data_IF_183557286962
#
_entry.id   IF_183557286962
#
_cell.length_a   1.000
_cell.length_b   1.000
_cell.length_c   1.000
_cell.angle_alpha   90.00
_cell.angle_beta   90.00
_cell.angle_gamma   90.00
#
_symmetry.space_group_name_H-M   'P 1'
#
loop_
_entity.id
_entity.type
_entity.pdbx_description
1 polymer ?
#
# COMPACT_ATOMS: atom_id res chain seq x y z
N UNK A 1 -13.83 7.29 -17.44
CA UNK A 1 -13.62 7.96 -16.26
C UNK A 1 -13.44 9.63 -16.32
N UNK A 2 -13.78 10.77 -15.35
CA UNK A 2 -13.56 12.49 -15.38
C UNK A 2 -12.64 12.73 -13.99
N UNK A 3 -11.64 13.24 -14.72
CA UNK A 3 -10.69 13.62 -13.42
C UNK A 3 -10.57 15.12 -13.54
N UNK A 4 -10.65 15.62 -12.66
CA UNK A 4 -10.42 16.99 -12.84
C UNK A 4 -8.98 17.47 -11.71
N UNK A 5 -8.66 18.66 -12.63
CA UNK A 5 -6.87 19.14 -12.06
C UNK A 5 -6.80 18.96 -10.61
N UNK A 6 -5.68 18.49 -9.87
CA UNK A 6 -5.94 18.63 -8.84
C UNK A 6 -6.09 17.82 -7.93
N UNK A 7 -6.79 16.71 -8.55
CA UNK A 7 -7.72 15.33 -7.67
C UNK A 7 -6.57 14.18 -7.66
N UNK A 8 -6.50 14.17 -6.07
CA UNK A 8 -5.63 12.85 -5.76
C UNK A 8 -6.14 11.66 -6.29
N UNK A 9 -5.27 11.02 -6.94
CA UNK A 9 -5.78 9.33 -7.42
C UNK A 9 -4.78 8.45 -6.47
N UNK A 10 -5.20 7.22 -6.32
CA UNK A 10 -4.65 6.19 -5.53
C UNK A 10 -3.97 5.07 -6.36
N UNK A 11 -2.90 4.76 -6.43
CA UNK A 11 -2.61 3.61 -7.57
C UNK A 11 -2.05 2.32 -6.54
N UNK A 12 -2.79 1.28 -7.02
CA UNK A 12 -2.35 -0.11 -6.57
C UNK A 12 -1.33 -1.14 -7.29
N UNK A 13 -0.30 -0.96 -7.51
CA UNK A 13 0.34 -1.68 -8.26
C UNK A 13 -0.02 -3.24 -8.78
N UNK A 14 -0.22 -3.68 -9.64
CA UNK A 14 -0.59 -4.90 -10.08
C UNK A 14 0.90 -5.94 -9.73
N UNK A 15 1.73 -5.41 -10.83
CA UNK A 15 3.27 -6.72 -10.84
C UNK A 15 3.92 -6.20 -9.54
N UNK A 16 4.78 -5.14 -9.31
CA UNK A 16 5.12 -4.39 -8.00
C UNK A 16 3.86 -4.14 -6.75
N UNK A 17 3.62 -4.97 -6.03
CA UNK A 17 2.67 -4.66 -4.93
C UNK A 17 2.54 -3.28 -3.90
N UNK A 18 2.12 -2.62 -4.16
CA UNK A 18 2.17 -0.98 -3.63
C UNK A 18 1.49 -0.39 -3.70
N UNK A 19 1.39 0.99 -2.89
CA UNK A 19 0.55 2.11 -3.03
C UNK A 19 1.10 2.58 -3.47
N UNK A 20 0.87 3.96 -4.42
CA UNK A 20 1.43 5.14 -5.32
C UNK A 20 0.49 6.16 -5.22
N UNK A 21 1.23 7.28 -4.71
CA UNK A 21 -0.12 8.24 -4.87
C UNK A 21 0.10 9.23 -5.83
N UNK A 22 -0.75 9.61 -6.66
CA UNK A 22 -0.69 10.95 -7.57
C UNK A 22 -1.54 11.88 -7.62
N UNK A 23 -0.63 12.72 -8.33
CA UNK A 23 -1.90 14.36 -8.02
C UNK A 23 -2.13 14.81 -9.74
N UNK A 24 -3.66 14.68 -10.19
CA UNK A 24 -3.58 15.12 -11.67
C UNK A 24 -3.18 16.70 -11.82
N UNK A 25 -2.10 16.79 -12.49
CA UNK A 25 -1.54 18.28 -12.77
C UNK A 25 -2.14 18.70 -14.37
N UNK A 26 -2.13 17.74 -15.40
CA UNK A 26 -2.94 18.50 -16.31
C UNK A 26 -4.36 17.40 -17.03
N UNK A 27 -4.90 18.05 -17.65
CA UNK A 27 -6.13 17.48 -18.46
C UNK A 27 -5.80 18.07 -19.75
N UNK A 28 -5.86 17.57 -20.91
CA UNK A 28 -5.63 17.28 -22.10
C UNK A 28 -6.57 17.08 -22.95
N UNK A 29 -7.31 17.99 -23.72
CA UNK A 29 -8.65 17.50 -24.35
C UNK A 29 -7.84 18.10 -26.05
N UNK A 30 -7.64 17.22 -26.82
CA UNK A 30 -7.74 16.70 -28.49
C UNK A 30 -9.17 16.94 -29.19
N UNK A 31 -9.30 17.65 -29.25
CA UNK A 31 -10.55 17.67 -30.36
C UNK A 31 -10.14 17.81 -31.91
N UNK A 32 -10.62 16.56 -32.91
CA UNK A 32 -10.59 16.06 -33.78
C UNK A 32 -11.70 15.70 -34.64
N UNK A 33 -11.59 16.18 -35.92
CA UNK A 33 -12.59 15.43 -36.74
C UNK A 33 -13.52 14.47 -36.57
N UNK A 34 -12.71 12.87 -36.05
CA UNK A 34 -12.79 11.78 -35.62
C UNK A 34 -13.43 12.03 -34.24
N UNK A 35 -13.57 12.87 -33.59
CA UNK A 35 -14.38 12.65 -32.18
C UNK A 35 -12.94 13.79 -30.85
N UNK A 36 -13.55 13.48 -29.65
CA UNK A 36 -12.29 14.31 -28.51
C UNK A 36 -12.55 12.99 -28.00
N UNK A 37 -10.35 13.15 -27.93
CA UNK A 37 -9.84 12.52 -26.94
C UNK A 37 -8.84 12.94 -25.80
N UNK A 38 -9.45 12.85 -24.48
CA UNK A 38 -9.07 13.22 -23.19
C UNK A 38 -7.79 12.54 -22.81
N UNK A 39 -6.71 12.99 -22.28
CA UNK A 39 -5.58 12.08 -21.49
C UNK A 39 -5.11 12.88 -20.27
N UNK A 40 -4.68 12.20 -19.47
CA UNK A 40 -4.29 13.17 -18.00
C UNK A 40 -2.97 12.63 -17.53
N UNK A 41 -2.36 13.94 -17.07
CA UNK A 41 -1.04 13.74 -16.74
C UNK A 41 -0.87 13.73 -15.29
N UNK A 42 0.34 12.96 -14.62
CA UNK A 42 0.01 12.85 -13.26
C UNK A 42 1.69 13.04 -12.81
N UNK A 43 1.29 13.74 -11.56
CA UNK A 43 2.76 13.40 -10.72
C UNK A 43 2.67 12.76 -9.74
N UNK A 44 3.77 12.23 -9.44
CA UNK A 44 3.78 11.20 -8.21
C UNK A 44 4.39 11.87 -6.97
N UNK A 45 3.58 11.64 -5.34
CA UNK A 45 3.66 12.22 -4.65
C UNK A 45 5.50 11.77 -4.33
N UNK A 46 6.16 12.71 -3.55
CA UNK A 46 7.42 12.05 -3.19
C UNK A 46 8.16 13.38 -3.08
N UNK A 47 9.58 13.37 -1.96
CA UNK A 47 10.26 14.31 -1.40
C UNK A 47 11.36 14.26 -2.85
N UNK A 48 11.33 13.88 -3.68
CA UNK A 48 12.89 13.99 -4.91
C UNK A 48 12.12 14.82 -5.95
N UNK A 49 13.49 15.55 -6.40
CA UNK A 49 13.53 17.11 -6.55
C UNK A 49 13.02 16.87 -8.29
N UNK A 50 12.57 15.43 -8.35
CA UNK A 50 12.27 15.21 -10.09
C UNK A 50 10.97 14.35 -9.61
N UNK A 51 9.91 15.30 -9.40
CA UNK A 51 8.39 14.13 -9.88
C UNK A 51 8.04 14.15 -10.96
N UNK A 52 8.14 12.85 -11.15
CA UNK A 52 8.07 12.48 -12.58
C UNK A 52 6.44 12.48 -13.01
N UNK A 53 6.29 13.34 -13.80
CA UNK A 53 5.02 13.19 -14.54
C UNK A 53 4.79 12.25 -15.90
N UNK A 54 3.60 11.81 -15.76
CA UNK A 54 3.54 10.44 -16.08
C UNK A 54 2.23 10.76 -16.75
N UNK A 55 2.15 9.95 -18.09
CA UNK A 55 0.39 9.64 -18.72
C UNK A 55 -0.51 8.55 -17.75
N UNK A 56 -1.57 8.83 -17.09
CA UNK A 56 -2.39 7.97 -16.61
C UNK A 56 -2.15 6.56 -17.53
N UNK A 57 -2.36 6.61 -18.83
CA UNK A 57 -2.33 5.54 -20.34
C UNK A 57 -1.22 4.69 -19.35
N UNK A 58 -0.06 5.11 -18.76
CA UNK A 58 1.07 4.52 -18.60
C UNK A 58 1.21 3.78 -17.25
N UNK A 59 0.24 4.23 -16.50
CA UNK A 59 0.20 3.42 -14.98
C UNK A 59 -0.14 1.87 -15.24
N UNK A 60 0.87 1.28 -14.68
CA UNK A 60 0.43 -0.47 -14.09
C UNK A 60 -0.35 -0.21 -13.02
N UNK A 61 -1.67 -0.11 -12.91
CA UNK A 61 -2.06 -0.66 -11.52
C UNK A 61 -3.52 -0.31 -11.56
N UNK A 62 -4.30 -0.37 -10.29
CA UNK A 62 -5.82 -0.22 -10.03
C UNK A 62 -5.70 0.87 -9.62
N UNK A 63 -6.48 2.45 -10.46
CA UNK A 63 -6.56 3.55 -10.12
C UNK A 63 -7.73 3.45 -9.11
N UNK A 64 -7.82 4.54 -8.16
CA UNK A 64 -8.67 4.70 -7.19
C UNK A 64 -9.05 6.32 -6.78
N UNK A 65 -10.22 7.00 -6.36
CA UNK A 65 -10.18 8.20 -6.02
C UNK A 65 -10.33 8.39 -4.67
N UNK A 66 -10.11 7.30 -3.49
CA UNK A 66 -10.15 7.78 -2.30
C UNK A 66 -9.14 6.38 -1.82
N UNK A 67 -8.75 7.09 -0.70
CA UNK A 67 -7.76 5.96 0.20
C UNK A 67 -8.88 4.69 1.09
N UNK A 68 -9.64 5.11 0.94
CA UNK A 68 -10.93 3.93 1.67
C UNK A 68 -10.97 3.13 0.57
N UNK A 69 -11.17 3.30 -0.52
CA UNK A 69 -11.19 2.32 -1.54
C UNK A 69 -10.35 1.60 -2.19
N UNK A 70 -9.00 2.42 -1.78
CA UNK A 70 -7.72 1.56 -2.20
C UNK A 70 -7.20 1.04 -0.86
N UNK A 71 -7.72 1.15 -0.11
CA UNK A 71 -7.47 0.32 1.05
C UNK A 71 -8.58 -0.88 1.12
N UNK A 72 -9.69 -0.66 0.83
CA UNK A 72 -10.23 -1.95 0.74
C UNK A 72 -10.22 -3.24 -0.16
N UNK A 73 -9.35 -2.46 -1.50
CA UNK A 73 -8.92 -3.62 -2.60
C UNK A 73 -8.01 -3.92 -1.73
N UNK A 74 -6.70 -3.28 -1.56
CA UNK A 74 -5.33 -3.91 -1.19
C UNK A 74 -6.04 -4.79 0.24
N UNK A 75 -6.73 -4.50 1.02
CA UNK A 75 -7.18 -5.75 2.27
C UNK A 75 -7.60 -7.27 1.31
N UNK A 76 -8.47 -6.94 0.51
CA UNK A 76 -9.07 -8.17 -0.35
C UNK A 76 -8.15 -8.64 -0.99
N UNK A 77 -7.05 -8.21 -1.87
CA UNK A 77 -5.80 -8.93 -2.32
C UNK A 77 -5.21 -9.83 -1.47
N UNK A 78 -4.98 -8.96 0.01
CA UNK A 78 -4.10 -9.89 0.52
C UNK A 78 -4.80 -10.77 1.46
N UNK A 79 -6.31 -10.99 1.97
CA UNK A 79 -7.17 -11.74 2.55
C UNK A 79 -6.67 -13.29 1.05
N UNK A 80 -7.28 -12.83 -0.24
CA UNK A 80 -7.20 -13.74 -1.27
C UNK A 80 -5.62 -14.71 -1.41
N UNK A 81 -4.56 -13.32 -1.37
CA UNK A 81 -3.45 -14.50 -1.37
C UNK A 81 -3.04 -15.08 0.04
N UNK A 82 -2.90 -14.45 1.28
CA UNK A 82 -3.08 -15.20 2.08
C UNK A 82 -3.93 -16.97 1.68
N UNK A 83 -4.92 -16.92 1.44
CA UNK A 83 -6.41 -17.74 1.43
C UNK A 83 -4.62 -18.63 0.28
N UNK A 84 -5.05 -18.43 -0.50
CA UNK A 84 -4.58 -19.40 -1.97
C UNK A 84 -3.17 -19.77 -0.97
N UNK A 85 -2.09 -19.11 -0.50
CA UNK A 85 -0.92 -20.02 0.13
C UNK A 85 -1.04 -21.04 1.37
N UNK A 86 -2.67 -20.84 1.92
CA UNK A 86 -2.51 -21.77 2.63
C UNK A 86 -3.32 -23.10 2.07
N UNK A 87 -4.27 -22.90 0.70
CA UNK A 87 -4.76 -24.11 0.05
C UNK A 87 -3.57 -24.47 -0.42
N UNK A 88 -2.98 -24.10 -0.61
CA UNK A 88 -1.15 -24.57 -1.53
C UNK A 88 -0.68 -25.34 -0.54
N UNK A 89 -0.74 -24.80 0.84
CA UNK A 89 -0.18 -25.94 1.97
C UNK A 89 -0.65 -27.24 1.87
N UNK A 90 -2.46 -26.94 2.40
CA UNK A 90 -3.53 -27.85 1.93
C UNK A 90 -2.61 -28.91 1.39
N UNK A 91 -3.01 -28.37 -0.12
CA UNK A 91 -2.79 -29.39 -1.23
C UNK A 91 -1.58 -30.22 -0.74
N UNK A 92 -0.14 -29.39 -0.55
CA UNK A 92 1.07 -30.06 -0.18
C UNK A 92 0.88 -30.93 0.55
N UNK A 93 0.48 -30.95 1.77
CA UNK A 93 0.12 -31.79 3.00
C UNK A 93 -0.88 -33.21 1.98
N UNK A 94 -1.41 -32.82 1.43
CA UNK A 94 -2.45 -34.13 1.39
C UNK A 94 -1.47 -35.02 0.21
N UNK A 95 -0.93 -34.04 -0.88
CA UNK A 95 -0.16 -34.60 -1.92
C UNK A 95 1.19 -35.79 -1.17
N UNK A 96 1.43 -35.02 0.26
CA UNK A 96 3.16 -35.83 0.73
C UNK A 96 2.58 -36.44 1.67
N UNK A 97 1.48 -36.02 2.70
CA UNK A 97 1.16 -36.76 3.38
C UNK A 97 -0.32 -37.60 3.58
N UNK A 98 -0.82 -37.72 2.87
CA UNK A 98 -2.46 -38.61 2.64
C UNK A 98 -3.12 -39.22 3.78
N UNK A 99 -2.20 -39.87 4.49
CA UNK A 99 -2.35 -40.75 6.02
C UNK A 99 -2.63 -39.98 7.31
N UNK A 100 -2.09 -38.63 7.46
CA UNK A 100 -2.32 -37.66 8.44
C UNK A 100 -3.44 -37.07 8.54
N UNK A 101 -4.17 -37.06 7.81
CA UNK A 101 -5.85 -36.74 7.70
C UNK A 101 -6.40 -36.88 8.89
N UNK A 102 -5.87 -36.47 10.20
CA UNK A 102 -6.97 -36.12 11.39
C UNK A 102 -7.68 -35.50 10.84
N UNK A 103 -9.13 -35.33 11.47
CA UNK A 103 -9.96 -34.69 11.28
C UNK A 103 -10.16 -33.00 12.14
N UNK A 104 -9.57 -31.97 11.42
CA UNK A 104 -8.85 -30.63 12.14
C UNK A 104 -10.83 -30.41 12.36
N UNK A 105 -11.03 -30.29 13.09
CA UNK A 105 -12.50 -29.72 13.77
C UNK A 105 -12.75 -28.30 13.08
N UNK A 106 -13.88 -28.19 12.26
CA UNK A 106 -14.24 -27.35 11.34
C UNK A 106 -14.11 -26.21 11.93
N UNK A 107 -13.73 -25.11 11.12
CA UNK A 107 -13.52 -23.71 11.68
C UNK A 107 -14.68 -23.16 12.18
N UNK A 108 -15.07 -22.68 13.66
CA UNK A 108 -15.69 -22.35 13.93
C UNK A 108 -16.06 -20.56 13.35
N UNK A 109 -16.66 -20.30 12.61
CA UNK A 109 -16.91 -18.58 12.14
C UNK A 109 -17.41 -17.71 13.13
N UNK A 110 -17.03 -16.79 13.20
CA UNK A 110 -17.28 -15.94 13.50
C UNK A 110 -17.43 -15.47 15.18
N UNK A 111 -16.52 -14.27 15.67
CA UNK A 111 -16.91 -13.18 16.76
C UNK A 111 -16.01 -11.97 16.30
N UNK A 112 -17.16 -11.20 16.00
CA UNK A 112 -16.76 -9.54 15.95
C UNK A 112 -16.06 -9.57 17.31
N UNK A 113 -15.38 -8.75 17.55
CA UNK A 113 -15.03 -8.30 18.95
C UNK A 113 -14.51 -6.53 18.35
N UNK A 114 -15.81 -5.95 18.77
CA UNK A 114 -15.61 -4.19 18.38
C UNK A 114 -15.03 -3.89 19.90
N UNK A 115 -13.74 -3.60 20.17
CA UNK A 115 -13.49 -3.05 21.61
C UNK A 115 -13.06 -1.36 20.74
N UNK A 116 -13.79 -0.77 21.29
CA UNK A 116 -13.84 0.90 21.37
C UNK A 116 -12.61 0.90 22.71
N UNK A 117 -11.51 1.45 21.61
CA UNK A 117 -10.42 2.14 22.48
C UNK A 117 -10.32 3.84 22.50
N UNK A 118 -10.70 4.22 23.58
CA UNK A 118 -10.93 5.90 23.77
C UNK A 118 -9.72 6.82 23.71
N UNK A 119 -10.13 7.52 23.06
CA UNK A 119 -9.25 9.03 22.74
C UNK A 119 -8.18 9.37 23.46
N UNK A 120 -7.44 9.23 23.20
CA UNK A 120 -6.11 10.44 23.68
C UNK A 120 -5.65 11.52 23.03
N UNK A 121 -6.09 13.25 22.80
CA UNK A 121 -5.08 13.49 21.83
C UNK A 121 -3.83 13.84 22.84
N UNK A 122 -2.72 14.25 21.85
CA UNK A 122 -1.42 15.02 22.40
C UNK A 122 -0.49 15.03 21.15
N UNK A 123 -1.05 16.29 20.86
CA UNK A 123 0.21 16.86 19.85
C UNK A 123 1.30 17.13 20.64
N UNK A 124 2.32 17.21 20.15
CA UNK A 124 3.98 18.40 20.59
C UNK A 124 5.47 16.88 20.24
N UNK A 125 5.83 18.10 18.92
CA UNK A 125 6.65 18.04 18.42
C UNK A 125 8.43 17.27 19.73
N UNK A 126 9.66 16.78 19.38
CA UNK A 126 10.69 17.18 19.15
C UNK A 126 11.61 16.47 18.49
N UNK A 127 12.56 16.41 17.54
CA UNK A 127 13.90 15.65 16.90
C UNK A 127 14.43 15.17 17.96
N UNK A 128 14.86 13.93 18.10
CA UNK A 128 15.52 13.74 19.39
C UNK A 128 16.99 13.30 18.27
N UNK A 129 18.06 13.83 18.61
CA UNK A 129 19.17 13.46 17.92
C UNK A 129 19.87 12.34 18.67
N UNK A 130 19.82 11.59 17.63
CA UNK A 130 20.52 10.07 17.66
C UNK A 130 21.92 10.04 16.68
N UNK A 131 23.20 9.54 17.78
CA UNK A 131 24.36 9.15 16.80
C UNK A 131 24.90 8.10 16.64
N UNK A 132 24.91 7.88 15.72
CA UNK A 132 25.97 6.17 16.01
C UNK A 132 27.15 6.64 16.07
N UNK A 133 27.60 5.01 16.99
CA UNK A 133 28.87 4.97 17.18
C UNK A 133 29.43 3.48 16.67
N UNK A 134 30.94 3.53 16.49
CA UNK A 134 31.28 1.82 16.01
C UNK A 134 32.14 1.38 17.38
N UNK A 135 31.70 0.55 17.68
CA UNK A 135 32.94 -0.25 18.71
C UNK A 135 33.86 -1.36 17.84
N UNK A 136 34.79 -1.70 18.97
CA UNK A 136 36.23 -2.06 18.56
C UNK A 136 36.10 -3.65 18.13
N UNK A 137 34.53 -4.18 18.42
CA UNK A 137 34.15 -5.19 17.72
C UNK A 137 33.72 -5.51 15.99
N UNK A 138 33.54 -3.73 15.77
CA UNK A 138 33.03 -3.47 14.06
C UNK A 138 31.96 -3.53 14.35
N UNK A 139 30.64 -3.84 15.76
CA UNK A 139 29.68 -3.60 15.58
C UNK A 139 28.87 -1.38 15.69
N UNK A 140 27.85 -1.37 15.07
CA UNK A 140 27.68 -0.29 15.21
C UNK A 140 26.18 -0.14 16.32
N UNK A 141 26.11 0.64 17.38
CA UNK A 141 25.88 0.85 18.37
C UNK A 141 24.43 2.43 18.38
N UNK A 142 23.35 2.94 18.51
CA UNK A 142 22.77 4.12 18.58
C UNK A 142 22.95 4.91 20.02
N UNK A 143 23.39 5.85 20.52
CA UNK A 143 23.31 6.15 21.68
C UNK A 143 22.26 7.63 21.62
N UNK A 144 21.39 7.47 22.55
CA UNK A 144 20.61 9.13 22.73
C UNK A 144 21.78 9.98 23.68
N UNK A 145 21.67 11.09 23.01
CA UNK A 145 22.78 11.69 23.95
C UNK A 145 21.53 12.49 24.98
N UNK A 146 22.27 12.64 26.25
CA UNK A 146 21.12 13.44 27.10
C UNK A 146 21.44 15.11 27.14
N UNK A 147 20.27 16.27 26.94
CA UNK A 147 21.04 17.32 26.73
C UNK A 147 21.04 17.74 27.76
N UNK A 148 21.97 19.05 27.75
CA UNK A 148 22.46 19.29 29.50
C UNK A 148 22.36 19.92 30.02
#
# INVERSE_FOLDING_TARGET
MKYDVGNILWVVGTERPGLRVYRVVEEVIKKSLSGTETTYRLQSAGTKRTSQIVSIETIDGEIFDSAEQAQNFMLDSAKNAIQNMVDKAEMLINKCWPEDKEEIPPKTKEQNRTEKVSTVDNNISDEEDYHYVELENGTKARIKMPNF
#
